data_IF_735755262149
#
_entry.id   IF_735755262149
#
_cell.length_a   1.000
_cell.length_b   1.000
_cell.length_c   1.000
_cell.angle_alpha   90.00
_cell.angle_beta   90.00
_cell.angle_gamma   90.00
#
_symmetry.space_group_name_H-M   'P 1'
#
loop_
_entity.id
_entity.type
_entity.pdbx_description
1 polymer ?
#
# COMPACT_ATOMS: atom_id res chain seq x y z
N UNK A 1 35.59 -7.22 11.92
CA UNK A 1 33.98 -6.44 12.92
C UNK A 1 33.18 -5.58 12.22
N UNK A 2 34.05 -4.46 11.92
CA UNK A 2 33.15 -3.46 11.68
C UNK A 2 32.11 -3.18 10.36
N UNK A 3 32.56 -4.52 9.48
CA UNK A 3 31.71 -4.86 8.60
C UNK A 3 30.14 -5.19 8.86
N UNK A 4 30.14 -6.37 9.75
CA UNK A 4 29.24 -6.84 10.64
C UNK A 4 28.20 -5.90 11.34
N UNK A 5 28.85 -5.12 11.92
CA UNK A 5 28.09 -3.73 12.69
C UNK A 5 27.68 -2.99 11.52
N UNK A 6 28.31 -2.78 10.13
CA UNK A 6 27.40 -1.69 9.21
C UNK A 6 26.40 -3.23 8.53
N UNK A 7 26.65 -3.90 8.39
CA UNK A 7 25.22 -5.23 7.50
C UNK A 7 24.51 -4.93 8.68
N UNK A 8 24.63 -4.85 9.87
CA UNK A 8 23.21 -4.97 11.20
C UNK A 8 22.43 -3.61 11.14
N UNK A 9 23.99 -2.82 11.02
CA UNK A 9 23.15 -1.09 11.43
C UNK A 9 22.59 -1.00 9.59
N UNK A 10 22.73 -1.27 8.33
CA UNK A 10 21.71 -1.49 7.72
C UNK A 10 20.49 -2.27 7.77
N UNK A 11 20.29 -3.54 8.07
CA UNK A 11 19.00 -4.31 8.44
C UNK A 11 18.59 -3.33 8.65
N UNK A 12 18.27 -2.73 9.93
CA UNK A 12 17.58 -1.77 10.92
C UNK A 12 17.20 -0.49 9.67
N UNK A 13 17.92 -0.08 8.94
CA UNK A 13 17.46 1.00 8.14
C UNK A 13 16.85 0.51 6.58
N UNK A 14 16.89 -0.55 6.33
CA UNK A 14 16.00 -1.15 5.29
C UNK A 14 14.67 -1.82 5.76
N UNK A 15 14.17 -1.93 7.04
CA UNK A 15 13.03 -1.98 7.43
C UNK A 15 12.06 -0.49 7.09
N UNK A 16 11.47 -1.04 5.89
CA UNK A 16 10.33 0.18 5.66
C UNK A 16 9.53 -0.03 6.73
N UNK A 17 8.68 1.14 6.84
CA UNK A 17 7.98 1.92 7.57
C UNK A 17 6.35 1.30 7.74
N UNK A 18 5.40 1.33 8.67
CA UNK A 18 4.62 0.40 9.32
C UNK A 18 2.99 0.78 8.12
N UNK A 19 2.61 0.11 8.28
CA UNK A 19 0.88 -0.27 7.99
C UNK A 19 0.55 -1.82 8.38
N UNK A 20 -0.45 -2.06 8.63
CA UNK A 20 -1.47 -3.51 9.00
C UNK A 20 -1.62 -3.91 7.15
N UNK A 21 -0.99 -5.17 7.11
CA UNK A 21 -1.37 -5.39 6.10
C UNK A 21 0.13 -5.11 4.94
N UNK A 22 0.95 -4.56 5.82
CA UNK A 22 2.26 -4.03 4.74
C UNK A 22 2.06 -2.54 4.52
N UNK A 23 3.05 -2.21 3.50
CA UNK A 23 3.06 -1.02 3.01
C UNK A 23 1.97 -0.59 2.01
N UNK A 24 1.05 -1.60 1.37
CA UNK A 24 0.17 -1.65 0.20
C UNK A 24 -0.98 -0.68 0.66
N UNK A 25 -1.17 0.36 -0.24
CA UNK A 25 -2.46 0.93 -0.39
C UNK A 25 -3.50 0.64 -0.93
N UNK A 26 -4.96 0.12 -0.07
CA UNK A 26 -6.09 0.29 -0.95
C UNK A 26 -6.74 1.25 -1.58
N UNK A 27 -6.31 2.49 -0.87
CA UNK A 27 -6.67 4.15 -1.14
C UNK A 27 -6.36 4.53 -2.06
N UNK A 28 -6.30 3.59 -3.58
CA UNK A 28 -5.85 4.33 -4.98
C UNK A 28 -7.16 4.81 -5.55
N UNK A 29 -8.34 4.77 -4.77
CA UNK A 29 -9.67 5.80 -5.36
C UNK A 29 -10.72 6.23 -4.02
N UNK A 30 -11.55 6.83 -3.69
CA UNK A 30 -12.29 7.01 -3.22
C UNK A 30 -13.40 6.08 -2.79
N UNK A 31 -13.93 5.13 -3.97
CA UNK A 31 -14.69 4.46 -4.00
C UNK A 31 -14.01 3.12 -3.17
N UNK A 32 -12.50 2.82 -3.61
CA UNK A 32 -12.18 1.72 -2.72
C UNK A 32 -11.53 1.83 -1.18
N UNK A 33 -11.60 3.22 -0.78
CA UNK A 33 -11.55 3.77 0.64
C UNK A 33 -12.57 3.47 1.33
N UNK A 34 -14.01 3.92 0.38
CA UNK A 34 -15.38 3.89 1.63
C UNK A 34 -15.77 2.40 1.32
N UNK A 35 -15.37 1.82 0.66
CA UNK A 35 -15.40 -0.20 0.79
C UNK A 35 -14.68 -0.59 1.44
N UNK A 36 -13.32 -0.37 2.40
CA UNK A 36 -12.68 -0.65 2.92
C UNK A 36 -11.96 -1.99 1.61
N UNK A 37 -11.49 -1.30 0.66
CA UNK A 37 -11.14 -2.69 -0.75
C UNK A 37 -12.44 -3.57 -0.79
N UNK A 38 -13.69 -3.88 -0.52
CA UNK A 38 -14.19 -4.55 -0.82
C UNK A 38 -14.87 -4.91 -2.21
N UNK A 39 -15.17 -5.55 -3.05
CA UNK A 39 -15.13 -6.02 -4.78
C UNK A 39 -14.40 -5.53 -5.40
N UNK A 40 -12.86 -4.82 -4.91
CA UNK A 40 -11.88 -4.29 -5.66
C UNK A 40 -12.13 -4.70 -7.78
N UNK A 41 -11.82 -5.94 -6.96
CA UNK A 41 -11.12 -6.88 -8.91
C UNK A 41 -12.92 -7.26 -9.06
N UNK A 42 -13.84 -6.72 -8.85
CA UNK A 42 -15.18 -7.52 -9.54
C UNK A 42 -16.15 -6.52 -9.42
N UNK A 43 -15.89 -4.80 -8.58
CA UNK A 43 -17.02 -4.04 -8.77
C UNK A 43 -17.29 -3.03 -9.74
N UNK A 44 -15.86 -3.02 -10.87
CA UNK A 44 -16.03 -1.74 -12.38
C UNK A 44 -16.38 -0.97 -12.85
N UNK A 45 -16.63 -0.43 -12.28
CA UNK A 45 -17.92 1.11 -12.00
C UNK A 45 -16.99 1.78 -12.23
N UNK A 46 -15.73 2.21 -11.94
CA UNK A 46 -15.23 3.71 -12.40
C UNK A 46 -13.73 2.83 -13.08
N UNK A 47 -12.72 4.03 -13.78
CA UNK A 47 -12.08 3.96 -14.30
C UNK A 47 -10.50 3.49 -13.22
N UNK A 48 -10.78 3.45 -11.92
CA UNK A 48 -10.28 2.83 -10.90
C UNK A 48 -9.67 1.46 -11.07
N UNK A 49 -10.39 1.04 -12.08
CA UNK A 49 -10.39 -0.68 -11.96
C UNK A 49 -9.32 -0.93 -12.78
N UNK A 50 -8.46 -0.47 -13.53
CA UNK A 50 -7.16 -0.80 -14.07
C UNK A 50 -6.53 -0.52 -12.67
N UNK A 51 -6.47 0.25 -11.67
CA UNK A 51 -5.22 -0.51 -10.36
C UNK A 51 -6.16 -1.54 -9.48
N UNK A 52 -7.06 -2.37 -9.88
CA UNK A 52 -7.42 -3.76 -9.10
C UNK A 52 -7.76 -4.78 -10.33
N UNK A 53 -8.47 -4.47 -11.25
CA UNK A 53 -8.62 -5.40 -12.16
C UNK A 53 -8.48 -5.21 -13.51
N UNK A 54 -7.56 -4.95 -14.43
CA UNK A 54 -7.93 -4.39 -15.63
C UNK A 54 -8.75 -4.86 -16.44
N UNK A 55 -8.91 -6.06 -16.20
CA UNK A 55 -10.34 -6.72 -17.19
C UNK A 55 -11.82 -6.25 -16.61
N UNK A 56 -11.80 -5.28 -15.65
CA UNK A 56 -13.14 -3.83 -15.21
C UNK A 56 -13.43 -3.22 -16.39
N UNK A 57 -12.27 -2.82 -17.02
CA UNK A 57 -11.87 -2.04 -17.76
C UNK A 57 -13.30 -2.21 -19.24
N UNK A 58 -13.87 -3.22 -19.50
CA UNK A 58 -14.86 -3.83 -20.19
C UNK A 58 -16.03 -3.31 -20.15
N UNK A 59 -16.56 -2.83 -19.22
CA UNK A 59 -18.02 -2.66 -18.65
C UNK A 59 -17.92 -0.93 -18.77
N UNK A 60 -16.66 -0.32 -19.21
CA UNK A 60 -16.48 0.95 -18.98
C UNK A 60 -16.83 1.49 -20.49
N UNK A 61 -17.77 2.51 -20.62
CA UNK A 61 -18.30 2.70 -22.06
C UNK A 61 -17.50 3.74 -22.24
N UNK A 62 -17.44 4.63 -23.58
CA UNK A 62 -16.80 5.85 -24.08
C UNK A 62 -15.54 6.07 -23.17
N UNK A 63 -14.96 7.04 -23.41
CA UNK A 63 -13.56 7.90 -22.75
C UNK A 63 -14.55 8.09 -21.06
N UNK A 64 -13.67 7.62 -20.05
CA UNK A 64 -13.36 8.37 -18.81
C UNK A 64 -12.54 8.55 -18.21
N UNK A 65 -12.38 9.39 -17.51
CA UNK A 65 -11.27 10.15 -16.29
C UNK A 65 -11.62 10.53 -15.43
N UNK A 66 -10.70 9.51 -14.62
CA UNK A 66 -10.79 9.34 -12.94
C UNK A 66 -10.15 10.09 -12.64
N UNK A 67 -9.81 11.25 -11.20
CA UNK A 67 -8.87 11.79 -10.32
C UNK A 67 -9.50 11.93 -9.00
N UNK A 68 -8.88 11.64 -8.59
CA UNK A 68 -8.67 11.05 -7.13
C UNK A 68 -7.68 11.84 -5.88
N UNK A 69 -7.86 12.91 -5.42
CA UNK A 69 -6.73 13.36 -4.00
C UNK A 69 -7.32 13.22 -2.51
N UNK A 70 -6.69 13.38 -1.70
CA UNK A 70 -6.43 12.65 -0.39
C UNK A 70 -5.51 12.82 0.45
N UNK A 71 -5.44 12.51 1.53
CA UNK A 71 -4.91 12.70 2.83
C UNK A 71 -4.59 11.57 3.87
N UNK A 72 -3.36 10.62 4.51
CA UNK A 72 -3.35 10.15 5.31
C UNK A 72 -3.17 10.84 7.05
N UNK A 73 -3.90 10.78 7.80
CA UNK A 73 -2.78 10.84 8.93
C UNK A 73 -3.56 10.07 10.08
N UNK A 74 -2.90 10.19 11.49
CA UNK A 74 -2.93 9.21 12.43
C UNK A 74 -2.66 9.29 13.56
N UNK A 75 -1.84 8.50 14.04
CA UNK A 75 -1.32 8.34 15.26
C UNK A 75 -0.72 7.29 15.91
N UNK A 76 0.93 7.44 15.79
CA UNK A 76 1.21 6.23 16.24
C UNK A 76 2.56 6.48 17.15
N UNK A 77 2.69 6.49 18.51
CA UNK A 77 3.33 6.56 19.70
C UNK A 77 3.98 5.39 20.36
N UNK A 78 5.24 5.61 20.85
CA UNK A 78 5.35 4.24 21.29
C UNK A 78 5.88 4.36 22.83
N UNK A 79 5.03 4.20 23.44
CA UNK A 79 5.16 4.01 25.19
C UNK A 79 6.25 3.16 25.56
N UNK A 80 7.61 3.65 25.57
CA UNK A 80 8.95 2.95 26.24
C UNK A 80 8.53 2.35 27.89
N UNK A 81 8.85 1.18 27.64
CA UNK A 81 8.94 0.56 28.90
C UNK A 81 10.38 0.91 30.04
N UNK A 82 10.83 1.38 29.52
CA UNK A 82 12.03 2.43 30.23
C UNK A 82 11.78 3.78 30.32
N UNK A 83 11.12 4.23 30.38
CA UNK A 83 10.65 5.64 29.91
C UNK A 83 11.84 6.31 29.15
N UNK A 84 11.52 7.78 29.42
CA UNK A 84 12.01 8.67 28.32
C UNK A 84 11.56 9.11 27.12
N UNK A 85 12.53 10.01 26.11
CA UNK A 85 11.77 10.14 24.92
C UNK A 85 11.54 9.46 23.70
N UNK A 86 10.00 9.36 23.82
CA UNK A 86 9.57 8.42 22.67
C UNK A 86 9.81 9.08 21.61
N UNK A 87 9.72 9.83 21.26
CA UNK A 87 9.86 10.53 19.78
C UNK A 87 8.07 11.35 19.62
N UNK A 88 7.25 11.23 20.68
CA UNK A 88 5.45 11.29 20.58
C UNK A 88 5.04 10.45 19.41
N UNK A 89 3.93 11.34 18.41
CA UNK A 89 3.73 11.05 17.23
C UNK A 89 4.50 10.80 16.17
N UNK A 90 4.75 9.55 15.48
CA UNK A 90 5.49 8.94 14.80
C UNK A 90 4.91 9.50 13.26
N UNK A 91 4.12 9.23 13.08
CA UNK A 91 3.55 9.19 11.69
C UNK A 91 3.13 10.43 10.92
N UNK A 92 4.13 10.75 9.93
CA UNK A 92 3.75 11.58 9.08
C UNK A 92 2.44 11.62 8.38
N UNK A 93 1.70 12.80 8.46
CA UNK A 93 0.81 13.04 7.63
C UNK A 93 1.24 12.92 5.82
N UNK A 94 0.62 12.47 5.29
CA UNK A 94 0.70 12.34 3.82
C UNK A 94 0.01 12.55 2.72
N UNK A 95 0.16 13.14 1.50
CA UNK A 95 -1.11 13.37 0.48
C UNK A 95 -1.25 11.76 -0.24
N UNK A 96 -2.64 11.65 -0.81
CA UNK A 96 -3.06 10.73 -1.33
C UNK A 96 -3.23 10.84 -3.43
N UNK A 97 -2.97 10.01 -4.10
CA UNK A 97 -3.52 10.49 -5.50
C UNK A 97 -3.42 9.82 -6.58
N UNK A 98 -4.12 9.57 -7.26
CA UNK A 98 -4.38 8.72 -8.55
C UNK A 98 -5.41 9.43 -9.59
N UNK A 99 -4.70 9.10 -10.87
CA UNK A 99 -5.42 9.62 -12.13
C UNK A 99 -5.92 8.36 -13.35
N UNK A 100 -6.52 8.18 -13.76
CA UNK A 100 -7.02 7.01 -14.50
C UNK A 100 -7.76 7.42 -15.97
N UNK A 101 -7.36 6.60 -16.89
CA UNK A 101 -8.40 7.44 -17.92
C UNK A 101 -8.42 6.02 -18.82
N UNK A 102 -9.42 5.63 -19.47
CA UNK A 102 -10.27 4.60 -20.07
C UNK A 102 -10.59 4.84 -21.67
N UNK A 103 -10.05 3.65 -22.51
CA UNK A 103 -11.06 4.66 -23.91
C UNK A 103 -11.58 3.61 -24.57
N UNK A 104 -12.74 3.18 -24.97
CA UNK A 104 -13.29 1.67 -25.71
C UNK A 104 -12.68 2.03 -27.21
N UNK A 105 -12.21 1.14 -27.58
CA UNK A 105 -11.73 0.96 -28.20
C UNK A 105 -12.76 0.63 -29.98
N UNK A 106 -13.34 -0.19 -29.13
CA UNK A 106 -14.23 -0.88 -29.82
C UNK A 106 -15.39 -1.37 -29.49
N UNK A 107 -16.55 -2.35 -29.75
CA UNK A 107 -16.98 -3.27 -28.15
C UNK A 107 -16.32 -4.56 -27.69
N UNK A 108 -15.32 -4.66 -27.78
CA UNK A 108 -14.69 -5.64 -27.36
C UNK A 108 -13.65 -5.29 -26.61
N UNK A 109 -12.68 -4.07 -27.17
CA UNK A 109 -11.25 -3.68 -26.65
C UNK A 109 -11.30 -2.10 -26.07
N UNK A 110 -10.83 -2.09 -24.69
CA UNK A 110 -10.86 -0.81 -24.16
C UNK A 110 -9.14 -0.95 -23.37
N UNK A 111 -8.68 0.48 -24.24
CA UNK A 111 -7.32 0.85 -23.61
C UNK A 111 -7.45 1.52 -22.12
N UNK A 112 -6.56 1.68 -21.27
CA UNK A 112 -6.14 2.24 -20.18
C UNK A 112 -5.17 3.00 -19.91
N UNK A 113 -4.81 4.14 -19.12
CA UNK A 113 -3.62 4.58 -18.53
C UNK A 113 -4.06 4.63 -16.83
N UNK A 114 -3.19 4.09 -16.04
CA UNK A 114 -3.35 4.57 -14.60
C UNK A 114 -1.88 4.80 -14.02
N UNK A 115 -1.97 6.26 -13.25
CA UNK A 115 -1.05 6.71 -12.24
C UNK A 115 -1.71 6.89 -11.05
N UNK A 116 -1.11 6.21 -10.12
CA UNK A 116 -1.50 6.06 -8.47
C UNK A 116 -0.45 5.67 -7.42
N UNK A 117 -0.58 6.17 -6.16
CA UNK A 117 0.40 5.72 -5.34
C UNK A 117 -0.34 4.41 -4.48
N UNK A 118 0.76 3.03 -4.59
CA UNK A 118 0.35 2.12 -4.50
C UNK A 118 0.89 1.53 -3.41
N UNK A 119 2.08 1.92 -2.93
CA UNK A 119 3.12 1.73 -1.76
C UNK A 119 3.44 3.32 -1.00
N UNK A 120 3.06 3.36 0.39
CA UNK A 120 3.89 4.59 1.10
C UNK A 120 3.54 4.56 2.68
N UNK A 121 4.41 5.34 3.23
CA UNK A 121 4.83 5.19 4.34
C UNK A 121 5.79 6.22 4.72
N UNK A 122 5.24 7.57 6.01
CA UNK A 122 6.00 8.17 6.19
C UNK A 122 6.21 8.09 8.20
N UNK A 123 7.80 7.76 8.73
CA UNK A 123 7.45 7.70 10.00
C UNK A 123 8.89 9.14 10.86
N UNK A 124 8.59 10.03 11.41
CA UNK A 124 9.46 10.31 11.79
C UNK A 124 9.03 10.92 13.87
N UNK A 125 10.78 9.89 14.06
CA UNK A 125 9.97 10.19 15.37
C UNK A 125 11.44 11.70 16.19
N UNK A 126 11.59 12.16 15.58
CA UNK A 126 12.31 13.45 15.70
C UNK A 126 14.12 13.04 16.56
N UNK A 127 14.50 13.95 16.55
CA UNK A 127 15.77 13.92 17.01
C UNK A 127 16.11 13.78 18.28
N UNK A 128 16.84 13.20 18.64
CA UNK A 128 16.85 12.87 20.20
C UNK A 128 15.89 11.65 20.72
N UNK A 129 15.43 10.67 20.19
CA UNK A 129 14.23 9.77 21.00
C UNK A 129 15.32 9.11 21.22
N UNK A 130 15.16 7.89 21.82
CA UNK A 130 15.70 7.16 22.55
C UNK A 130 16.09 6.02 21.53
N UNK A 131 15.59 5.10 20.73
CA UNK A 131 15.93 4.69 19.54
C UNK A 131 16.37 5.19 18.29
N UNK A 132 16.35 6.42 18.40
CA UNK A 132 17.14 7.17 17.16
C UNK A 132 18.19 6.56 16.35
N UNK A 133 19.44 5.35 17.16
CA UNK A 133 20.45 5.04 16.71
C UNK A 133 19.87 3.58 15.57
N UNK A 134 18.31 3.13 15.71
CA UNK A 134 17.69 1.78 15.13
C UNK A 134 17.57 2.98 13.90
N UNK A 135 16.10 3.77 14.15
CA UNK A 135 15.68 5.11 13.15
C UNK A 135 15.41 6.19 14.13
N UNK A 136 15.82 7.28 12.89
CA UNK A 136 15.27 9.02 13.04
C UNK A 136 13.80 8.85 12.39
N UNK A 137 14.03 9.01 10.85
CA UNK A 137 13.24 8.90 9.86
C UNK A 137 13.48 8.02 9.19
N UNK A 138 11.90 7.67 8.56
CA UNK A 138 12.09 6.83 7.58
C UNK A 138 11.05 6.95 6.14
N UNK A 139 10.95 7.20 5.34
CA UNK A 139 9.80 7.27 3.75
C UNK A 139 9.77 6.90 2.83
N UNK A 140 8.97 5.88 2.92
CA UNK A 140 9.30 5.33 1.43
C UNK A 140 7.48 5.97 0.18
N UNK A 141 7.95 5.85 -0.85
CA UNK A 141 6.75 6.33 -1.76
C UNK A 141 7.05 5.26 -3.01
N UNK A 142 5.73 4.23 -3.33
CA UNK A 142 5.89 3.77 -4.82
C UNK A 142 4.50 4.37 -5.83
N UNK A 143 4.94 5.09 -6.30
CA UNK A 143 4.35 5.42 -7.31
C UNK A 143 3.69 4.34 -9.10
N UNK A 144 2.90 3.90 -8.96
CA UNK A 144 2.82 3.13 -10.36
C UNK A 144 2.24 3.94 -11.57
N UNK A 145 2.97 3.77 -12.59
CA UNK A 145 2.24 4.09 -14.10
C UNK A 145 1.85 3.05 -14.82
N UNK A 146 0.46 2.23 -15.44
CA UNK A 146 0.29 1.38 -15.94
C UNK A 146 -1.15 1.51 -16.95
N UNK A 147 -0.05 1.37 -17.90
CA UNK A 147 -0.69 1.52 -19.02
C UNK A 147 -1.31 -0.11 -19.59
N UNK A 148 -2.45 0.05 -19.74
CA UNK A 148 -3.71 -1.21 -19.49
C UNK A 148 -4.47 -1.34 -20.96
N UNK A 149 -4.81 -2.71 -21.17
CA UNK A 149 -5.24 -3.53 -22.38
C UNK A 149 -6.66 -4.41 -21.62
N UNK A 150 -7.53 -4.15 -21.94
CA UNK A 150 -8.56 -5.19 -21.56
C UNK A 150 -9.36 -5.76 -23.17
N UNK A 151 -10.05 -6.68 -22.77
CA UNK A 151 -10.25 -7.39 -23.56
C UNK A 151 -11.74 -8.61 -23.25
N UNK A 152 -13.06 -7.99 -24.18
CA UNK A 152 -14.22 -8.82 -23.50
C UNK A 152 -14.26 -9.89 -24.58
N UNK A 153 -14.44 -11.30 -24.21
CA UNK A 153 -14.20 -12.36 -24.98
C UNK A 153 -15.60 -12.99 -24.99
N UNK A 154 -16.32 -12.76 -24.54
CA UNK A 154 -18.25 -13.06 -24.83
C UNK A 154 -18.78 -12.05 -23.76
N UNK A 155 -20.11 -12.86 -23.71
CA UNK A 155 -21.26 -11.51 -22.56
C UNK A 155 -20.62 -11.98 -21.06
N UNK A 156 -20.00 -13.02 -20.73
CA UNK A 156 -19.88 -13.56 -19.50
C UNK A 156 -18.22 -13.46 -19.30
N UNK A 157 -17.03 -12.84 -20.31
CA UNK A 157 -15.27 -13.58 -19.83
C UNK A 157 -15.04 -12.25 -20.38
N UNK A 158 -14.48 -11.26 -19.43
CA UNK A 158 -13.55 -10.64 -19.88
C UNK A 158 -12.13 -10.91 -19.03
N UNK A 159 -11.19 -10.33 -19.83
CA UNK A 159 -9.82 -10.68 -19.53
C UNK A 159 -9.10 -9.29 -19.57
N UNK A 160 -7.74 -8.90 -18.97
CA UNK A 160 -6.87 -7.83 -18.61
C UNK A 160 -5.72 -7.71 -18.39
N UNK A 161 -5.01 -7.07 -19.14
CA UNK A 161 -3.41 -6.67 -18.86
C UNK A 161 -3.27 -5.25 -18.31
N UNK A 162 -1.77 -5.23 -17.05
CA UNK A 162 -1.25 -3.98 -17.27
C UNK A 162 0.02 -4.31 -17.09
N UNK A 163 1.39 -3.13 -18.41
CA UNK A 163 2.49 -3.44 -17.65
C UNK A 163 2.33 -2.24 -16.91
N UNK A 164 3.80 -2.50 -15.75
CA UNK A 164 3.51 -1.83 -14.45
C UNK A 164 4.84 -0.99 -14.55
N UNK A 165 4.91 0.34 -14.33
CA UNK A 165 6.69 1.04 -14.17
C UNK A 165 6.11 1.46 -12.72
N UNK A 166 6.75 1.07 -12.11
CA UNK A 166 6.93 1.84 -10.19
C UNK A 166 7.87 2.03 -10.06
N UNK A 167 7.87 3.83 -9.84
CA UNK A 167 9.29 4.65 -9.06
C UNK A 167 9.20 4.01 -7.60
N UNK A 168 9.94 3.52 -7.22
CA UNK A 168 10.08 3.74 -5.41
C UNK A 168 11.13 4.83 -5.27
N UNK A 169 11.06 5.47 -4.22
CA UNK A 169 11.48 6.31 -3.40
C UNK A 169 12.25 5.96 -1.51
N UNK A 170 13.38 5.88 -1.32
CA UNK A 170 13.38 5.43 -0.02
C UNK A 170 14.40 6.56 0.55
N UNK A 171 13.68 7.54 1.67
CA UNK A 171 14.40 8.20 2.37
C UNK A 171 14.68 7.88 4.27
N UNK A 172 15.44 7.84 4.61
CA UNK A 172 15.75 7.66 5.86
C UNK A 172 16.56 7.99 6.42
N UNK A 173 17.32 8.50 7.73
CA UNK A 173 17.78 8.97 8.63
C UNK A 173 18.16 8.44 10.24
N UNK A 174 18.96 7.87 10.44
CA UNK A 174 19.88 7.39 11.51
C UNK A 174 20.70 7.86 12.61
N UNK A 175 20.78 7.93 13.71
CA UNK A 175 22.15 8.39 14.56
C UNK A 175 23.03 7.25 14.36
N UNK A 176 24.29 7.64 14.08
CA UNK A 176 25.36 6.42 14.17
C UNK A 176 26.00 6.58 15.55
N UNK A 177 26.04 7.67 16.26
CA UNK A 177 26.26 7.73 17.63
C UNK A 177 25.33 7.58 18.88
N UNK A 178 25.17 6.65 19.71
CA UNK A 178 24.22 6.78 21.03
C UNK A 178 23.65 8.36 21.58
N UNK A 179 24.77 9.17 21.06
CA UNK A 179 24.71 10.85 21.58
C UNK A 179 23.90 11.99 21.07
N UNK A 180 23.42 11.05 19.78
CA UNK A 180 22.58 12.05 19.16
C UNK A 180 23.37 13.09 17.91
N UNK A 181 24.80 13.00 17.66
CA UNK A 181 25.58 13.83 17.39
C UNK A 181 26.19 13.49 16.17
N UNK A 182 25.75 12.60 15.14
CA UNK A 182 25.80 12.41 13.94
C UNK A 182 24.46 11.81 13.36
N UNK A 183 23.96 12.47 12.79
CA UNK A 183 22.93 11.95 12.08
C UNK A 183 23.50 12.06 10.48
N UNK A 184 22.75 10.49 10.19
CA UNK A 184 23.10 10.30 8.74
C UNK A 184 21.88 10.39 8.09
N UNK A 185 22.01 10.71 6.90
CA UNK A 185 20.39 11.14 5.80
C UNK A 185 20.94 9.83 4.64
N UNK A 186 19.71 9.36 4.60
CA UNK A 186 20.05 8.51 2.88
C UNK A 186 18.24 8.75 2.41
N UNK A 187 18.97 8.75 0.75
CA UNK A 187 17.84 8.88 -0.35
C UNK A 187 17.98 8.35 -1.78
N UNK A 188 17.28 7.42 -2.03
CA UNK A 188 17.51 6.57 -3.02
C UNK A 188 16.24 6.43 -3.63
N UNK A 189 16.63 6.28 -5.19
CA UNK A 189 15.21 6.03 -5.66
C UNK A 189 15.29 4.83 -7.42
N UNK A 190 14.62 4.07 -7.10
CA UNK A 190 14.57 3.31 -8.41
C UNK A 190 13.49 2.81 -9.20
N UNK A 191 13.26 2.45 -10.50
CA UNK A 191 12.38 2.08 -11.40
C UNK A 191 12.40 0.03 -11.19
N UNK A 192 10.71 -0.08 -10.78
CA UNK A 192 10.74 -1.15 -10.85
C UNK A 192 9.46 -1.99 -11.83
N UNK A 193 9.62 -2.81 -12.67
CA UNK A 193 9.06 -3.33 -14.19
C UNK A 193 8.31 -4.39 -13.35
N UNK A 194 7.04 -4.51 -14.05
CA UNK A 194 6.33 -5.89 -13.71
C UNK A 194 5.05 -5.92 -14.64
N UNK A 195 4.07 -6.90 -14.40
CA UNK A 195 2.95 -6.98 -14.90
C UNK A 195 1.48 -7.19 -13.93
N UNK A 196 0.30 -6.71 -14.26
CA UNK A 196 -0.69 -7.22 -13.56
C UNK A 196 -1.67 -7.54 -14.95
N UNK A 197 -2.58 -8.84 -14.20
CA UNK A 197 -3.16 -9.32 -15.09
C UNK A 197 -5.00 -9.68 -14.38
N UNK A 198 -5.73 -9.72 -14.90
CA UNK A 198 -7.41 -9.57 -14.55
C UNK A 198 -8.51 -10.61 -15.30
N UNK A 199 -9.00 -11.07 -14.77
CA UNK A 199 -10.23 -11.47 -15.27
C UNK A 199 -11.62 -11.25 -14.58
N UNK A 200 -12.76 -11.30 -15.25
CA UNK A 200 -13.90 -10.77 -14.78
C UNK A 200 -14.95 -11.58 -15.31
N UNK A 201 -15.67 -12.58 -14.38
CA UNK A 201 -16.90 -13.42 -14.77
C UNK A 201 -17.65 -13.22 -14.35
N UNK A 202 -18.96 -12.58 -15.13
CA UNK A 202 -20.50 -12.00 -15.33
C UNK A 202 -21.21 -12.86 -15.45
N UNK A 203 -21.67 -13.52 -14.18
CA UNK A 203 -22.82 -14.60 -13.90
C UNK A 203 -24.24 -14.10 -14.62
N UNK A 204 -24.45 -12.87 -14.62
CA UNK A 204 -25.38 -12.02 -14.98
C UNK A 204 -25.01 -10.62 -14.82
N UNK A 205 -26.06 -10.03 -14.98
CA UNK A 205 -26.20 -8.16 -15.37
C UNK A 205 -26.39 -7.86 -13.43
N UNK A 206 -26.13 -8.44 -12.72
CA UNK A 206 -26.29 -8.32 -11.07
C UNK A 206 -25.04 -9.03 -10.53
N UNK A 207 -24.73 -10.01 -10.48
CA UNK A 207 -23.92 -10.65 -10.04
C UNK A 207 -22.32 -11.06 -10.86
N UNK A 208 -20.90 -10.83 -10.65
CA UNK A 208 -19.48 -11.03 -10.79
C UNK A 208 -18.87 -11.33 -10.06
N UNK A 209 -17.70 -11.79 -10.46
CA UNK A 209 -16.69 -12.28 -10.11
C UNK A 209 -15.02 -11.90 -10.77
N UNK A 210 -14.51 -10.91 -9.77
CA UNK A 210 -13.33 -10.87 -10.53
C UNK A 210 -11.32 -11.49 -9.73
N UNK A 211 -11.05 -11.75 -10.72
CA UNK A 211 -9.69 -12.42 -9.77
C UNK A 211 -8.34 -11.63 -10.59
N UNK A 212 -7.90 -10.79 -9.76
CA UNK A 212 -6.70 -10.21 -10.57
C UNK A 212 -5.59 -11.06 -9.80
N UNK A 213 -4.35 -10.39 -10.35
CA UNK A 213 -3.04 -11.17 -9.83
C UNK A 213 -1.81 -9.66 -10.58
N UNK A 214 -1.25 -9.21 -9.41
CA UNK A 214 -0.04 -8.21 -9.64
C UNK A 214 1.22 -9.01 -9.04
N UNK A 215 2.12 -8.48 -9.87
CA UNK A 215 3.93 -9.39 -9.95
C UNK A 215 4.46 -8.60 -8.86
N UNK A 216 5.54 -9.32 -8.20
CA UNK A 216 6.36 -8.72 -7.34
C UNK A 216 7.21 -7.67 -8.59
N UNK A 217 7.60 -6.80 -7.93
CA UNK A 217 8.49 -5.90 -8.07
C UNK A 217 9.78 -5.98 -7.45
N UNK A 218 10.80 -5.10 -8.23
CA UNK A 218 12.07 -5.21 -7.32
C UNK A 218 12.86 -3.98 -7.80
N UNK A 219 12.99 -3.19 -6.32
CA UNK A 219 13.97 -2.41 -6.18
C UNK A 219 15.18 -2.64 -6.17
N UNK A 220 16.09 -1.55 -7.20
CA UNK A 220 17.76 -2.15 -6.55
C UNK A 220 18.25 -0.78 -6.16
N UNK A 221 18.17 -0.85 -5.03
CA UNK A 221 18.85 0.57 -4.29
C UNK A 221 20.28 0.51 -3.89
N UNK A 222 20.57 1.53 -4.57
CA UNK A 222 22.71 1.37 -4.27
C UNK A 222 22.57 2.98 -3.73
N UNK A 223 22.96 2.57 -2.58
CA UNK A 223 23.34 3.80 -1.46
C UNK A 223 24.90 4.32 -1.52
N UNK A 224 25.01 5.49 -2.04
CA UNK A 224 26.46 6.06 -2.45
C UNK A 224 27.21 6.20 -1.17
N UNK A 225 26.17 7.17 -0.10
CA UNK A 225 26.83 7.95 0.88
C UNK A 225 27.19 6.60 2.21
N UNK A 226 26.76 5.02 1.42
CA UNK A 226 27.02 4.29 2.08
C UNK A 226 28.78 3.56 2.06
N UNK A 227 28.73 3.69 0.82
CA UNK A 227 29.79 3.54 0.11
C UNK A 227 31.37 4.17 0.28
N UNK A 228 31.18 5.49 0.66
CA UNK A 228 31.80 6.50 1.35
C UNK A 228 32.46 6.62 2.81
N UNK A 229 31.99 5.83 3.18
CA UNK A 229 32.18 5.20 4.80
C UNK A 229 33.00 4.00 4.89
N UNK A 230 33.20 2.64 3.49
CA UNK A 230 34.30 1.77 3.40
C UNK A 230 35.14 1.42 1.93
N UNK A 231 34.44 2.53 1.31
CA UNK A 231 34.76 2.04 0.01
C UNK A 231 34.51 0.75 -1.24
N UNK A 232 33.33 0.19 -0.63
CA UNK A 232 32.87 -0.71 -1.39
C UNK A 232 31.08 -0.32 -1.29
N UNK A 233 30.43 -0.04 -2.56
CA UNK A 233 29.18 0.28 -2.54
C UNK A 233 28.59 -0.83 -1.84
N UNK A 234 27.21 -0.52 -1.16
CA UNK A 234 25.99 -1.75 -0.83
C UNK A 234 25.02 -1.51 -1.42
N UNK A 235 24.61 -3.04 -2.05
CA UNK A 235 23.21 -2.42 -2.57
C UNK A 235 22.24 -3.40 -2.19
N UNK A 236 21.03 -2.97 -2.27
CA UNK A 236 20.29 -3.10 -1.22
C UNK A 236 18.95 -3.67 -2.58
N UNK A 237 18.23 -4.98 -2.53
CA UNK A 237 17.07 -5.58 -3.33
C UNK A 237 16.14 -5.01 -2.05
N UNK A 238 15.25 -4.68 -2.26
CA UNK A 238 13.27 -5.03 -2.05
C UNK A 238 12.62 -5.52 -2.83
N UNK A 239 12.27 -6.26 -2.73
CA UNK A 239 10.85 -6.89 -3.24
C UNK A 239 9.74 -6.34 -2.78
N UNK A 240 8.75 -6.37 -3.25
CA UNK A 240 7.60 -5.41 -3.24
C UNK A 240 6.76 -6.93 -3.66
N UNK A 241 5.66 -7.42 -2.76
CA UNK A 241 5.01 -8.49 -2.93
C UNK A 241 4.15 -8.62 -4.09
N UNK A 242 3.97 -10.04 -4.71
CA UNK A 242 3.37 -10.39 -5.55
C UNK A 242 1.96 -10.36 -4.68
N UNK A 243 0.60 -9.98 -5.14
CA UNK A 243 -0.36 -10.10 -4.96
C UNK A 243 -1.95 -10.99 -5.80
N UNK A 244 -2.67 -11.61 -5.16
CA UNK A 244 -3.75 -12.29 -5.86
C UNK A 244 -4.87 -11.96 -5.10
N UNK A 245 -5.58 -11.62 -5.77
CA UNK A 245 -7.31 -10.63 -5.39
C UNK A 245 -8.55 -11.36 -5.89
N UNK A 246 -9.04 -12.29 -4.94
CA UNK A 246 -10.51 -12.80 -5.58
C UNK A 246 -11.69 -11.64 -4.60
N UNK A 247 -12.48 -11.44 -5.84
CA UNK A 247 -13.68 -10.46 -5.67
C UNK A 247 -14.86 -10.91 -5.83
N UNK A 248 -16.48 -10.28 -4.90
CA UNK A 248 -17.03 -11.03 -5.31
C UNK A 248 -18.16 -9.47 -5.56
N UNK A 249 -19.35 -9.12 -6.61
CA UNK A 249 -20.07 -8.41 -6.45
C UNK A 249 -21.73 -8.83 -6.57
N UNK A 250 -22.39 -8.69 -5.99
CA UNK A 250 -23.91 -9.09 -5.84
C UNK A 250 -24.84 -7.68 -5.80
N UNK A 251 -25.53 -7.19 -6.95
CA UNK A 251 -26.87 -6.73 -6.34
C UNK A 251 -27.73 -7.32 -6.41
N UNK A 252 -28.29 -6.92 -5.26
CA UNK A 252 -29.76 -7.74 -4.10
C UNK A 252 -30.74 -7.56 -5.15
N UNK A 253 -30.88 -5.93 -5.03
CA UNK A 253 -32.03 -5.61 -5.47
C UNK A 253 -31.93 -3.64 -6.44
N UNK A 254 -32.70 -2.49 -6.48
CA UNK A 254 -32.09 -1.71 -7.30
C UNK A 254 -31.04 -0.64 -6.61
N UNK A 255 -31.64 -1.04 -5.55
CA UNK A 255 -31.15 -0.19 -4.12
C UNK A 255 -29.92 -1.17 -3.91
N UNK A 256 -29.88 -1.80 -3.38
CA UNK A 256 -28.31 -2.72 -2.01
C UNK A 256 -27.73 -3.60 -3.16
N UNK A 257 -26.59 -3.51 -2.85
CA UNK A 257 -25.37 -4.64 -3.54
C UNK A 257 -24.54 -5.05 -2.18
N UNK A 258 -23.89 -5.98 -2.63
CA UNK A 258 -23.08 -6.50 -1.42
C UNK A 258 -21.74 -7.23 -2.20
N UNK A 259 -20.29 -7.05 -1.39
CA UNK A 259 -19.04 -6.65 -2.14
C UNK A 259 -18.50 -8.10 -1.30
N UNK A 260 -17.42 -8.24 -1.79
CA UNK A 260 -16.54 -9.34 -0.73
C UNK A 260 -15.30 -9.43 -1.48
N UNK A 261 -14.05 -9.17 -0.64
CA UNK A 261 -12.94 -9.52 -1.48
C UNK A 261 -11.75 -10.35 -0.42
N UNK A 262 -11.19 -11.31 -0.56
CA UNK A 262 -10.18 -12.30 -0.45
C UNK A 262 -8.89 -11.21 -0.94
N UNK A 263 -7.85 -10.76 -0.39
CA UNK A 263 -6.32 -10.69 -0.92
C UNK A 263 -4.92 -11.22 -0.49
N UNK A 264 -4.37 -12.25 -0.81
CA UNK A 264 -3.09 -12.27 -0.35
C UNK A 264 -2.32 -11.97 -1.22
N UNK A 265 -0.88 -11.67 -0.33
CA UNK A 265 0.07 -10.90 -0.78
C UNK A 265 1.40 -11.11 -0.41
N UNK A 266 2.36 -11.34 -0.71
CA UNK A 266 3.92 -12.23 -0.24
C UNK A 266 4.45 -11.70 0.47
N UNK A 267 4.36 -11.69 1.61
CA UNK A 267 5.26 -10.08 2.25
C UNK A 267 5.96 -11.06 2.51
N UNK A 268 6.09 -12.49 2.83
CA UNK A 268 7.52 -13.67 3.44
C UNK A 268 9.04 -12.85 2.23
N UNK A 269 8.08 -12.40 1.11
CA UNK A 269 9.45 -12.28 0.18
C UNK A 269 10.13 -10.71 0.75
N UNK A 270 9.50 -9.50 1.03
CA UNK A 270 9.54 -8.36 1.46
C UNK A 270 10.78 -8.52 2.48
N UNK A 271 10.65 -9.20 3.41
CA UNK A 271 11.19 -9.70 4.51
C UNK A 271 12.56 -10.27 4.06
N UNK A 272 13.17 -10.55 3.36
CA UNK A 272 14.06 -11.15 2.50
C UNK A 272 15.04 -10.06 1.64
N UNK A 273 16.14 -9.75 2.99
CA UNK A 273 16.82 -8.55 1.80
C UNK A 273 18.32 -8.58 1.48
N UNK A 274 18.38 -9.02 0.47
CA UNK A 274 19.84 -9.02 -0.24
C UNK A 274 20.58 -7.88 -0.18
N UNK A 275 21.63 -8.13 0.72
CA UNK A 275 22.69 -7.08 0.90
C UNK A 275 24.09 -8.23 0.25
N UNK A 276 24.77 -6.55 -0.80
CA UNK A 276 25.70 -7.09 -1.51
C UNK A 276 26.46 -5.97 -1.36
N UNK A 277 28.35 -6.17 -0.98
CA UNK A 277 29.09 -5.65 -0.55
C UNK A 277 30.33 -6.00 -1.59
N UNK A 278 30.36 -5.46 -2.45
CA UNK A 278 31.60 -5.88 -3.52
C UNK A 278 30.95 -7.40 -4.30
N UNK A 279 32.26 -8.35 -4.27
CA UNK A 279 31.66 -9.67 -4.29
C UNK A 279 31.05 -10.75 -3.24
N UNK A 280 30.29 -9.95 -2.28
CA UNK A 280 30.10 -11.04 -1.00
C UNK A 280 28.57 -10.49 -0.93
N UNK A 281 27.41 -11.62 -1.53
CA UNK A 281 26.53 -11.02 -0.95
C UNK A 281 25.21 -11.90 0.59
N UNK A 282 24.87 -11.27 1.33
CA UNK A 282 24.28 -12.10 2.59
C UNK A 282 22.68 -11.64 2.30
N UNK A 283 21.97 -12.59 2.21
CA UNK A 283 20.49 -12.33 2.84
C UNK A 283 19.97 -12.64 3.95
N UNK A 284 19.82 -11.26 4.64
CA UNK A 284 19.27 -10.90 5.86
C UNK A 284 17.25 -11.17 5.70
N UNK A 285 17.29 -12.56 6.61
CA UNK A 285 15.49 -12.59 6.65
C UNK A 285 14.92 -11.83 7.81
N UNK A 286 14.14 -11.45 7.55
CA UNK A 286 13.43 -10.11 8.94
C UNK A 286 12.29 -11.17 9.01
N UNK A 287 11.79 -12.39 8.97
CA UNK A 287 11.44 -13.39 9.41
C UNK A 287 9.60 -12.85 9.09
N UNK A 288 9.57 -12.39 7.95
CA UNK A 288 8.27 -12.21 7.31
C UNK A 288 7.63 -12.78 7.34
N UNK A 289 6.18 -13.05 6.87
CA UNK A 289 4.91 -13.79 6.62
C UNK A 289 4.15 -13.13 5.30
N UNK A 290 3.59 -13.80 4.90
CA UNK A 290 2.43 -13.65 4.01
C UNK A 290 1.10 -13.23 4.73
N UNK A 291 0.70 -12.08 3.96
CA UNK A 291 -0.58 -11.53 4.39
C UNK A 291 -2.22 -11.79 4.16
N UNK A 292 -3.37 -11.82 4.42
CA UNK A 292 -4.42 -11.86 4.24
C UNK A 292 -5.14 -9.98 4.57
N UNK A 293 -5.74 -10.11 3.59
CA UNK A 293 -6.74 -8.69 3.21
C UNK A 293 -8.22 -9.08 3.24
N UNK A 294 -8.95 -9.40 4.00
CA UNK A 294 -10.71 -9.87 3.96
C UNK A 294 -11.55 -8.48 4.07
N UNK A 295 -12.63 -8.28 3.22
CA UNK A 295 -13.32 -7.40 3.23
C UNK A 295 -14.20 -8.16 2.29
N UNK A 296 -15.89 -7.13 3.68
CA UNK A 296 -16.87 -6.83 3.33
C UNK A 296 -17.75 -5.88 2.90
N UNK A 297 -18.47 -5.29 2.14
CA UNK A 297 -18.85 -4.05 1.76
C UNK A 297 -20.25 -4.29 1.33
N UNK A 298 -21.04 -2.99 1.51
CA UNK A 298 -22.41 -3.02 0.84
C UNK A 298 -22.11 -0.94 0.16
N UNK A 299 -23.11 -0.95 -0.83
CA UNK A 299 -23.50 -0.03 -1.57
C UNK A 299 -25.19 0.57 -1.41
N UNK A 300 -25.73 1.29 -1.52
CA UNK A 300 -27.29 1.49 -1.03
C UNK A 300 -27.39 3.22 -1.85
N UNK A 301 -28.17 2.80 -3.19
CA UNK A 301 -28.88 4.10 -3.85
C UNK A 301 -29.85 4.44 -3.33
N UNK A 302 -29.49 5.66 -2.70
CA UNK A 302 -30.54 6.47 -1.61
C UNK A 302 -31.55 6.86 -2.66
N UNK A 303 -31.13 7.66 -3.97
CA UNK A 303 -32.05 8.31 -5.03
C UNK A 303 -30.63 7.81 -6.23
N UNK A 304 -31.00 7.99 -7.67
CA UNK A 304 -30.56 7.53 -8.76
C UNK A 304 -29.15 7.97 -8.83
N UNK A 305 -29.57 9.29 -8.09
CA UNK A 305 -27.66 10.27 -7.96
C UNK A 305 -27.13 9.93 -6.72
N UNK A 306 -27.68 9.81 -5.74
CA UNK A 306 -27.06 9.60 -4.71
C UNK A 306 -27.08 8.24 -4.05
N UNK A 307 -25.53 7.49 -4.33
CA UNK A 307 -25.32 6.52 -3.45
C UNK A 307 -24.37 6.39 -2.33
N UNK A 308 -24.33 5.72 -1.39
CA UNK A 308 -23.77 5.52 0.09
C UNK A 308 -22.70 4.35 -0.13
N UNK A 309 -21.64 4.11 0.32
CA UNK A 309 -20.87 3.30 0.63
C UNK A 309 -20.27 3.03 2.26
N UNK A 310 -20.17 1.81 2.53
CA UNK A 310 -19.48 1.11 3.44
C UNK A 310 -19.10 0.00 3.27
N UNK A 311 -17.91 -0.05 4.24
CA UNK A 311 -17.06 -1.56 4.27
C UNK A 311 -16.15 -1.82 5.31
N UNK A 312 -16.27 -3.01 5.80
CA UNK A 312 -15.31 -3.37 6.48
C UNK A 312 -14.03 -4.37 6.36
N UNK A 313 -13.10 -4.51 6.62
CA UNK A 313 -11.98 -5.16 6.22
C UNK A 313 -11.19 -5.83 7.59
N UNK A 314 -10.18 -6.54 7.14
CA UNK A 314 -9.14 -7.02 8.40
C UNK A 314 -8.23 -7.65 7.60
N UNK A 315 -6.89 -7.16 7.78
CA UNK A 315 -5.46 -7.59 8.09
C UNK A 315 -4.77 -8.37 8.30
N UNK A 316 -4.24 -9.02 7.86
CA UNK A 316 -3.70 -10.06 8.83
C UNK A 316 -2.00 -9.21 8.84
N UNK A 317 -1.38 -9.52 10.03
CA UNK A 317 -0.10 -9.09 10.57
C UNK A 317 0.88 -10.12 9.61
N UNK A 318 1.91 -8.57 9.15
CA UNK A 318 3.09 -9.30 8.30
C UNK A 318 4.46 -9.53 9.10
N UNK A 319 4.35 -9.56 10.16
CA UNK A 319 5.59 -9.93 11.53
C UNK A 319 4.75 -10.06 12.75
N UNK A 320 5.19 -10.82 13.46
CA UNK A 320 4.76 -10.99 14.78
C UNK A 320 5.87 -10.33 15.39
N UNK A 321 4.93 -10.11 17.35
CA UNK A 321 5.76 -9.29 18.16
C UNK A 321 7.12 -9.48 18.55
N UNK A 322 7.57 -10.54 18.63
CA UNK A 322 8.81 -10.93 18.97
C UNK A 322 9.33 -10.39 17.45
N UNK A 323 9.39 -10.08 16.41
CA UNK A 323 10.18 -9.68 15.31
C UNK A 323 10.07 -8.08 14.21
N UNK A 324 8.92 -7.48 15.26
CA UNK A 324 8.58 -6.37 15.11
C UNK A 324 9.37 -5.25 15.11
N UNK A 325 9.71 -4.38 14.27
CA UNK A 325 10.78 -2.78 14.61
C UNK A 325 10.05 -1.76 15.32
N UNK A 326 11.08 -0.91 15.36
CA UNK A 326 10.54 0.13 15.59
C UNK A 326 10.34 1.02 14.02
N UNK A 327 11.31 0.35 13.16
CA UNK A 327 11.40 1.13 11.70
C UNK A 327 10.43 0.56 10.51
N UNK A 328 9.37 -0.48 11.24
CA UNK A 328 8.61 -1.33 10.52
C UNK A 328 7.77 -1.67 11.80
N UNK A 329 6.86 -0.33 12.02
CA UNK A 329 5.83 -1.52 13.74
C UNK A 329 4.80 -1.83 12.69
N UNK A 330 4.98 -3.07 11.97
CA UNK A 330 3.43 -3.67 11.21
C UNK A 330 2.91 -4.45 12.30
N UNK A 331 1.29 -4.45 12.33
CA UNK A 331 0.67 -5.32 13.08
C UNK A 331 -0.58 -6.01 12.43
N UNK A 332 -1.63 -6.73 13.04
CA UNK A 332 -3.01 -6.58 12.44
C UNK A 332 -3.76 -5.19 12.34
N UNK A 333 -5.17 -5.44 11.66
CA UNK A 333 -5.88 -4.29 11.58
C UNK A 333 -6.75 -3.87 10.75
N UNK A 334 -7.72 -3.30 11.65
CA UNK A 334 -9.13 -3.34 10.91
C UNK A 334 -9.12 -2.02 10.57
N UNK A 335 -10.57 -2.20 8.91
CA UNK A 335 -10.66 -0.99 9.00
C UNK A 335 -12.11 -0.85 8.12
N UNK A 336 -12.54 0.45 8.53
CA UNK A 336 -13.29 0.81 8.03
C UNK A 336 -14.12 1.91 7.48
N UNK A 337 -14.53 1.81 6.15
CA UNK A 337 -15.17 2.80 5.13
C UNK A 337 -16.08 3.42 4.92
N UNK A 338 -15.98 4.44 4.73
CA UNK A 338 -17.73 5.20 4.53
C UNK A 338 -17.51 6.09 3.44
N UNK A 339 -18.30 6.56 2.57
CA UNK A 339 -18.15 7.07 1.23
C UNK A 339 -19.48 7.07 0.83
N UNK A 340 -19.60 8.48 0.01
CA UNK A 340 -20.77 8.83 -0.55
C UNK A 340 -20.48 9.14 -2.44
N UNK A 341 -20.89 9.00 -3.37
CA UNK A 341 -20.67 9.35 -4.90
C UNK A 341 -22.28 9.59 -5.10
N UNK A 342 -21.93 10.92 -5.62
CA UNK A 342 -23.18 11.99 -6.51
C UNK A 342 -23.46 12.21 -7.85
N UNK A 343 -24.27 11.77 -8.49
CA UNK A 343 -24.05 12.10 -10.15
C UNK A 343 -24.72 13.49 -9.81
N UNK A 344 -23.34 14.47 -10.28
CA UNK A 344 -23.57 16.20 -10.68
C UNK A 344 -24.60 16.38 -11.91
N UNK A 345 -23.90 15.92 -12.63
CA UNK A 345 -24.90 15.47 -14.42
C UNK A 345 -24.21 13.92 -14.90
N UNK A 346 -25.20 13.91 -16.20
CA UNK A 346 -25.08 12.45 -16.59
C UNK A 346 -23.73 11.82 -17.11
N UNK A 347 -22.57 13.08 -17.15
CA UNK A 347 -21.61 12.77 -17.30
C UNK A 347 -20.39 12.81 -16.32
N UNK A 348 -20.73 13.44 -15.00
CA UNK A 348 -19.90 13.54 -13.93
C UNK A 348 -20.50 13.05 -12.82
N UNK A 349 -19.56 12.41 -11.39
CA UNK A 349 -19.98 12.01 -10.87
C UNK A 349 -18.69 12.51 -9.47
N UNK A 350 -19.40 12.65 -8.69
CA UNK A 350 -18.24 13.08 -7.72
C UNK A 350 -18.48 12.43 -6.45
N UNK A 351 -17.56 12.38 -5.60
CA UNK A 351 -16.81 11.14 -4.95
C UNK A 351 -16.04 11.66 -3.81
N UNK A 352 -16.48 11.04 -2.07
CA UNK A 352 -15.47 11.19 -1.40
C UNK A 352 -15.77 10.04 -0.19
N UNK A 353 -14.71 10.02 0.26
CA UNK A 353 -14.52 8.60 1.61
C UNK A 353 -13.88 9.11 2.65
N UNK A 354 -13.98 8.69 4.07
CA UNK A 354 -13.42 7.79 4.95
C UNK A 354 -13.15 6.98 5.47
N UNK A 355 -12.10 6.60 5.59
CA UNK A 355 -11.34 5.17 6.02
C UNK A 355 -10.80 5.45 7.42
N UNK A 356 -11.09 4.86 8.63
CA UNK A 356 -10.68 4.32 9.80
C UNK A 356 -10.20 2.91 10.14
N UNK A 357 -8.19 2.88 9.30
CA UNK A 357 -7.81 1.70 10.02
C UNK A 357 -6.96 2.05 11.32
N UNK A 358 -7.24 0.84 12.24
CA UNK A 358 -7.07 0.48 13.45
C UNK A 358 -5.96 -0.35 13.82
N UNK A 359 -5.18 -0.40 13.97
CA UNK A 359 -3.97 -0.97 14.60
C UNK A 359 -3.83 -1.71 15.52
N UNK A 360 -4.79 -1.48 16.58
CA UNK A 360 -4.74 -1.63 18.02
C UNK A 360 -3.29 -1.48 18.94
N UNK A 361 -2.28 -2.21 19.92
CA UNK A 361 -1.66 -2.24 20.41
C UNK A 361 -1.01 -2.97 19.74
N UNK A 362 0.89 -2.89 19.74
CA UNK A 362 1.92 -3.95 18.83
C UNK A 362 2.92 -3.01 19.72
N UNK A 363 3.17 -4.59 20.35
CA UNK A 363 4.32 -4.66 21.39
C UNK A 363 5.66 -4.57 20.22
N UNK A 364 6.77 -3.80 20.91
CA UNK A 364 8.17 -3.87 20.23
C UNK A 364 9.35 -3.92 21.18
N UNK A 365 10.08 -5.42 20.83
CA UNK A 365 11.13 -5.62 21.58
C UNK A 365 12.42 -6.08 20.46
N UNK A 366 13.05 -4.87 20.76
CA UNK A 366 14.19 -4.69 19.78
C UNK A 366 15.75 -4.67 20.47
N UNK A 367 16.46 -5.42 19.74
CA UNK A 367 17.96 -5.55 20.33
C UNK A 367 18.47 -5.69 19.23
N UNK A 368 19.91 -4.49 19.52
CA UNK A 368 21.04 -4.07 19.28
C UNK A 368 21.88 -4.30 18.69
N UNK A 369 23.21 -4.97 18.06
CA UNK A 369 24.31 -4.96 18.40
C UNK A 369 24.91 -4.01 18.46
N UNK A 370 25.53 -3.35 19.68
CA UNK A 370 26.55 -2.28 20.10
C UNK A 370 24.81 -1.13 20.70
N UNK A 371 23.71 -1.39 20.34
CA UNK A 371 22.73 -0.33 20.81
C UNK A 371 22.14 -0.78 22.23
N UNK A 372 21.22 0.28 22.50
CA UNK A 372 20.59 -0.39 23.81
C UNK A 372 19.58 -1.22 23.16
N UNK A 373 19.12 -1.85 24.33
CA UNK A 373 17.73 -2.64 24.39
C UNK A 373 16.62 -1.55 23.96
N UNK A 374 15.79 -1.75 23.38
CA UNK A 374 14.20 -1.03 23.15
C UNK A 374 13.51 -2.03 23.01
N UNK A 375 12.21 -1.62 24.08
CA UNK A 375 11.38 -1.83 24.62
C UNK A 375 9.82 -1.07 24.82
N UNK A 376 8.90 -1.32 24.26
CA UNK A 376 7.51 -0.50 24.34
C UNK A 376 6.36 -1.03 23.62
N UNK A 377 5.54 -0.33 23.87
CA UNK A 377 4.02 -0.98 23.08
C UNK A 377 3.52 0.42 22.13
N UNK A 378 3.23 0.49 21.04
CA UNK A 378 2.53 1.51 20.46
C UNK A 378 1.01 1.11 20.69
N UNK A 379 0.21 1.97 21.62
CA UNK A 379 -0.78 1.89 22.25
C UNK A 379 -2.18 2.24 21.20
N UNK A 380 -3.35 1.51 20.63
CA UNK A 380 -4.33 2.33 20.35
C UNK A 380 -4.01 2.74 18.85
N UNK A 381 -2.88 2.08 18.29
CA UNK A 381 -2.47 3.28 16.96
C UNK A 381 -3.51 3.25 16.06
N UNK A 382 -3.90 4.14 15.29
CA UNK A 382 -4.54 4.11 13.79
C UNK A 382 -4.26 5.05 13.04
N UNK A 383 -4.75 5.24 11.71
CA UNK A 383 -4.77 5.80 10.53
C UNK A 383 -6.19 6.32 10.22
N UNK A 384 -5.99 7.52 9.40
CA UNK A 384 -7.65 8.33 9.00
C UNK A 384 -6.88 8.66 7.46
N UNK A 385 -8.28 7.80 6.87
CA UNK A 385 -7.51 8.43 5.05
C UNK A 385 -8.94 8.83 4.89
N UNK A 386 -8.79 10.61 4.28
CA UNK A 386 -9.86 11.26 3.49
C UNK A 386 -9.05 11.40 1.87
N UNK A 387 -10.40 10.81 1.10
CA UNK A 387 -10.34 10.60 -0.54
C UNK A 387 -11.63 11.50 -0.71
N UNK A 388 -11.64 12.09 -2.10
CA UNK A 388 -12.33 12.98 -2.76
C UNK A 388 -11.94 12.86 -4.38
N UNK A 389 -12.78 12.46 -4.76
CA UNK A 389 -12.87 12.03 -6.32
C UNK A 389 -13.54 12.75 -7.02
N UNK A 390 -12.90 12.74 -8.76
CA UNK A 390 -14.02 12.99 -9.96
C UNK A 390 -13.83 12.30 -10.95
N UNK A 391 -15.37 11.76 -11.54
CA UNK A 391 -15.17 10.99 -12.67
C UNK A 391 -15.85 11.45 -13.76
N UNK A 392 -15.11 11.67 -14.89
CA UNK A 392 -16.13 12.15 -15.83
C UNK A 392 -15.81 11.26 -17.00
N UNK A 393 -17.42 11.05 -17.91
CA UNK A 393 -17.25 10.08 -18.62
C UNK A 393 -17.48 11.75 -20.37
N UNK A 394 -16.63 11.75 -21.02
CA UNK A 394 -16.87 12.56 -22.56
C UNK A 394 -17.93 11.63 -23.38
#
# INVERSE_FOLDING_TARGET
MQQRRLALMLAALLSPSAMAGGLALYETSSANSALANAGAAARAQGAETIASNPAGMTRLAGTQLQVNGGAVYGDLELDLEQGGNNGGNALQSAPLGSLYLTHALDEQWVAGLGLFGSHGLGIDYGEGWQGCGYVQSAKLTGIAFAPSLAYRVDDHWSVGASLIAMHGALEASLDMMPNGSTSQAFSDSDWAYGASFGVLYELDQDSRIGLSYFSELKWELDDQPLSRLNGAGLGVEMMIPQTLTLSGYQQLNPQWALLASANWQQWSRFGEVDLASGQQSRTLDMQYQDTWHLSLGTQFDVTPALRLSSGIGYDSSAVDDVHRTVTLPLGESWRWGLGASYQLTPATRLEASYTLAWLGDMAVEQDGVGRPQLSGTYNNSYLNFLSIGVQHQF
#
